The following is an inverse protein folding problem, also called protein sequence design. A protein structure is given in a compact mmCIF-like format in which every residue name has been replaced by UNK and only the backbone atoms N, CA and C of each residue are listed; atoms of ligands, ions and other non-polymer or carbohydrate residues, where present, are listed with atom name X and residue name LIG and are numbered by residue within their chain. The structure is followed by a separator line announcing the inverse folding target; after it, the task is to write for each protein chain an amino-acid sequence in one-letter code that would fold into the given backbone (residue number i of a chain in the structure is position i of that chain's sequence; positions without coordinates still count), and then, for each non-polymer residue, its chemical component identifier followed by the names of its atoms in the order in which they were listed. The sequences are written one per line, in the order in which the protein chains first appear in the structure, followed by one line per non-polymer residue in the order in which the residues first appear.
data_IF_846206577701
#
_entry.id   IF_846206577701
#
_cell.length_a   1.000
_cell.length_b   1.000
_cell.length_c   1.000
_cell.angle_alpha   90.00
_cell.angle_beta   90.00
_cell.angle_gamma   90.00
#
_symmetry.space_group_name_H-M   'P 1'
#
loop_
_entity.id
_entity.type
_entity.pdbx_description
1 polymer ?
#
# COMPACT_ATOMS: atom_id res chain seq x y z
N UNK A 1 -8.77 -1.27 15.28
CA UNK A 1 -8.38 -1.58 13.74
C UNK A 1 -8.87 -1.89 12.70
N UNK A 2 -10.08 -2.69 13.36
CA UNK A 2 -11.04 -3.65 12.36
C UNK A 2 -11.95 -2.81 11.74
N UNK A 3 -12.40 -1.82 12.53
CA UNK A 3 -13.95 -1.25 11.95
C UNK A 3 -12.95 0.13 11.09
N UNK A 4 -11.31 0.22 11.40
CA UNK A 4 -10.62 1.29 10.29
C UNK A 4 -10.19 0.13 8.80
N UNK A 5 -9.68 -0.66 8.67
CA UNK A 5 -9.76 -1.41 8.04
C UNK A 5 -11.31 -1.63 6.77
N UNK A 6 -12.37 -2.10 8.25
CA UNK A 6 -13.15 -2.39 7.48
C UNK A 6 -13.90 -1.41 6.90
N UNK A 7 -13.49 0.12 6.80
CA UNK A 7 -14.20 1.07 6.46
C UNK A 7 -13.00 1.59 5.36
N UNK A 8 -11.66 1.71 5.20
CA UNK A 8 -10.69 1.60 3.98
C UNK A 8 -11.25 0.69 3.66
N UNK A 9 -11.20 -0.51 3.35
CA UNK A 9 -11.85 -1.35 2.23
C UNK A 9 -13.10 -1.14 1.59
N UNK A 10 -14.34 -0.93 2.52
CA UNK A 10 -15.52 -0.22 2.12
C UNK A 10 -14.97 0.96 1.25
N UNK A 11 -14.85 1.83 1.75
CA UNK A 11 -14.56 3.33 0.93
C UNK A 11 -14.03 3.06 -0.38
N UNK A 12 -13.11 2.17 -0.40
CA UNK A 12 -12.52 2.08 -1.99
C UNK A 12 -13.38 0.89 -2.70
N UNK A 13 -13.56 -0.23 -2.17
CA UNK A 13 -14.00 -1.56 -3.02
C UNK A 13 -15.58 -0.72 -3.56
N UNK A 14 -16.39 0.23 -2.54
CA UNK A 14 -17.93 0.12 -2.57
C UNK A 14 -18.33 1.72 -3.06
N UNK A 15 -17.98 2.52 -2.08
CA UNK A 15 -18.10 3.71 -2.51
C UNK A 15 -17.52 4.70 -3.58
N UNK A 16 -15.97 4.61 -3.71
CA UNK A 16 -15.41 5.42 -4.84
C UNK A 16 -16.22 4.82 -6.38
N UNK A 17 -15.79 3.57 -6.45
CA UNK A 17 -16.40 2.86 -7.76
C UNK A 17 -17.50 3.20 -7.82
N UNK A 18 -18.79 3.09 -6.68
CA UNK A 18 -20.20 3.42 -6.83
C UNK A 18 -20.49 5.04 -7.47
N UNK A 19 -19.33 5.71 -6.65
CA UNK A 19 -19.82 7.37 -7.16
C UNK A 19 -19.23 7.30 -8.61
N UNK A 20 -17.92 7.01 -8.79
CA UNK A 20 -17.34 6.62 -10.15
C UNK A 20 -18.74 6.62 -11.58
N UNK A 21 -19.33 5.67 -11.01
CA UNK A 21 -20.49 5.12 -11.50
C UNK A 21 -21.76 5.49 -11.83
N UNK A 22 -22.10 6.12 -10.76
CA UNK A 22 -23.46 7.31 -10.62
C UNK A 22 -22.81 8.69 -11.20
N UNK A 23 -21.68 8.99 -11.27
CA UNK A 23 -21.13 9.91 -12.15
C UNK A 23 -20.87 10.24 -13.52
N UNK A 24 -21.40 8.54 -14.16
CA UNK A 24 -21.38 8.05 -15.64
C UNK A 24 -19.86 8.08 -16.05
N UNK A 25 -18.83 7.54 -15.09
CA UNK A 25 -17.36 7.42 -15.35
C UNK A 25 -17.42 5.68 -15.00
N UNK A 26 -16.73 5.41 -16.28
CA UNK A 26 -15.83 3.96 -15.87
C UNK A 26 -14.57 3.97 -15.90
N UNK A 27 -13.90 3.22 -15.14
CA UNK A 27 -12.36 3.41 -15.50
C UNK A 27 -11.35 2.71 -16.74
N UNK A 28 -12.48 1.80 -17.35
CA UNK A 28 -11.90 1.41 -18.08
C UNK A 28 -11.51 2.26 -19.91
N UNK A 29 -12.46 3.33 -19.56
CA UNK A 29 -12.79 4.84 -20.65
C UNK A 29 -12.07 5.35 -20.16
N UNK A 30 -11.32 5.60 -19.52
CA UNK A 30 -10.39 6.77 -18.81
C UNK A 30 -9.16 6.39 -19.56
N UNK A 31 -8.29 7.31 -20.44
CA UNK A 31 -7.47 7.17 -20.78
C UNK A 31 -6.17 7.22 -19.77
N UNK A 32 -5.27 6.78 -20.19
CA UNK A 32 -3.84 6.41 -18.85
C UNK A 32 -3.57 7.55 -17.54
N UNK A 33 -3.69 8.69 -18.11
CA UNK A 33 -3.68 10.10 -17.24
C UNK A 33 -4.68 9.72 -16.23
N UNK A 34 -6.42 9.31 -17.03
CA UNK A 34 -7.61 8.92 -15.80
C UNK A 34 -7.92 8.32 -15.12
N UNK A 35 -6.91 7.18 -15.35
CA UNK A 35 -6.89 5.97 -14.55
C UNK A 35 -5.71 6.23 -13.46
N UNK A 36 -4.68 7.35 -13.42
CA UNK A 36 -3.80 7.23 -12.83
C UNK A 36 -4.31 7.82 -12.20
N UNK A 37 -4.89 9.65 -12.51
CA UNK A 37 -5.52 10.53 -11.48
C UNK A 37 -6.71 9.64 -10.36
N UNK A 38 -7.77 8.71 -11.49
CA UNK A 38 -8.54 8.49 -10.23
C UNK A 38 -7.96 7.32 -9.33
N UNK A 39 -6.95 7.13 -9.19
CA UNK A 39 -6.37 5.66 -8.70
C UNK A 39 -5.50 6.61 -7.15
N UNK A 40 -4.71 7.77 -7.58
CA UNK A 40 -4.41 9.05 -7.01
C UNK A 40 -5.62 9.18 -6.01
N UNK A 41 -6.57 9.85 -6.51
CA UNK A 41 -7.74 10.35 -5.58
C UNK A 41 -8.50 9.65 -4.76
N UNK A 42 -8.44 8.05 -5.24
CA UNK A 42 -8.69 6.68 -4.48
C UNK A 42 -8.16 7.16 -3.32
N UNK A 43 -6.97 6.68 -3.48
CA UNK A 43 -5.71 6.59 -2.38
C UNK A 43 -5.84 8.00 -1.43
N UNK A 44 -6.40 8.94 -1.57
CA UNK A 44 -6.01 10.17 -1.33
C UNK A 44 -7.37 10.44 -0.09
N UNK A 45 -8.42 9.94 -0.64
CA UNK A 45 -9.85 9.79 -0.30
C UNK A 45 -9.59 8.92 0.91
N UNK A 46 -9.27 7.46 0.49
CA UNK A 46 -9.21 6.33 1.21
C UNK A 46 -8.56 7.21 2.80
N UNK A 47 -6.79 7.38 2.43
CA UNK A 47 -6.24 7.57 3.39
C UNK A 47 -6.38 8.88 4.48
N UNK A 48 -7.33 9.99 3.93
CA UNK A 48 -8.19 11.08 4.72
C UNK A 48 -9.15 10.19 5.26
N UNK A 49 -10.02 9.47 4.69
CA UNK A 49 -11.32 8.83 5.36
C UNK A 49 -10.84 7.79 6.78
N UNK A 50 -9.54 7.12 6.47
CA UNK A 50 -8.78 6.55 7.70
C UNK A 50 -8.62 7.74 8.82
N UNK A 51 -7.67 8.59 8.42
CA UNK A 51 -7.05 9.60 9.27
C UNK A 51 -8.55 9.95 10.00
N UNK A 52 -9.46 10.35 9.34
CA UNK A 52 -10.64 10.96 9.90
C UNK A 52 -11.01 9.99 11.27
N UNK A 53 -11.63 8.53 10.52
CA UNK A 53 -11.37 7.57 12.19
C UNK A 53 -10.31 7.62 13.26
N UNK A 54 -9.12 7.42 12.80
CA UNK A 54 -8.05 7.41 13.66
C UNK A 54 -7.81 8.51 14.74
N UNK A 55 -7.99 9.48 13.91
CA UNK A 55 -8.37 11.13 14.43
C UNK A 55 -9.01 11.17 15.84
N UNK A 56 -10.06 10.79 16.05
CA UNK A 56 -10.87 10.75 17.45
C UNK A 56 -10.60 9.64 18.18
N UNK A 57 -10.30 8.46 17.75
CA UNK A 57 -9.55 7.24 18.63
C UNK A 57 -8.62 7.31 18.79
N UNK A 58 -8.13 8.15 18.55
CA UNK A 58 -6.31 8.45 19.17
C UNK A 58 -5.81 9.62 20.11
N UNK A 59 -7.09 10.51 19.47
CA UNK A 59 -6.95 11.69 20.45
C UNK A 59 -7.16 11.38 22.29
N UNK A 60 -7.89 10.36 22.51
CA UNK A 60 -8.05 9.91 24.19
C UNK A 60 -6.54 9.36 24.39
N UNK A 61 -5.03 9.30 23.90
CA UNK A 61 -4.21 9.28 24.22
C UNK A 61 -2.69 10.20 24.20
N UNK A 62 -3.40 11.24 24.05
CA UNK A 62 -3.37 12.53 23.75
C UNK A 62 -2.97 12.89 25.43
N UNK A 63 -1.65 13.64 25.81
CA UNK A 63 -0.45 14.27 25.12
C UNK A 63 0.16 12.26 24.70
N UNK A 64 0.75 12.56 23.41
CA UNK A 64 1.73 11.26 23.17
C UNK A 64 3.29 11.50 23.59
N UNK A 65 3.95 10.62 23.95
CA UNK A 65 5.40 10.79 24.62
C UNK A 65 6.33 11.55 23.93
N UNK A 66 7.16 12.02 24.62
CA UNK A 66 8.04 12.95 23.65
C UNK A 66 9.03 11.66 22.69
N UNK A 67 9.17 12.28 21.58
CA UNK A 67 9.75 11.47 20.21
C UNK A 67 8.88 10.60 19.70
N UNK A 68 7.65 10.78 19.82
CA UNK A 68 6.51 9.91 18.95
C UNK A 68 6.71 9.62 17.55
N UNK A 69 6.97 10.79 17.28
CA UNK A 69 6.90 11.61 15.71
C UNK A 69 8.50 12.24 15.33
N UNK A 70 9.53 11.71 15.35
CA UNK A 70 10.83 12.29 15.21
C UNK A 70 11.28 12.55 13.68
N UNK A 71 10.90 13.16 12.82
CA UNK A 71 11.13 13.65 12.00
C UNK A 71 12.68 14.54 11.72
N UNK A 72 13.83 13.44 11.11
CA UNK A 72 14.99 13.86 10.92
C UNK A 72 15.81 13.37 9.70
N UNK A 73 15.95 14.23 8.91
CA UNK A 73 16.80 13.89 7.60
C UNK A 73 18.13 14.03 7.90
N UNK A 74 18.51 14.04 9.06
CA UNK A 74 20.02 13.78 9.61
C UNK A 74 20.50 12.14 9.83
N UNK A 75 21.20 11.22 9.49
CA UNK A 75 21.44 9.72 9.62
C UNK A 75 21.89 8.89 8.87
N UNK A 76 21.87 7.61 9.04
CA UNK A 76 22.64 6.84 8.23
C UNK A 76 21.76 6.27 6.97
N UNK A 77 20.48 7.00 6.94
CA UNK A 77 18.79 6.19 6.40
C UNK A 77 19.09 6.22 4.61
N UNK A 78 20.42 6.74 4.33
CA UNK A 78 20.27 6.93 3.32
C UNK A 78 21.23 5.01 2.61
N UNK A 79 22.05 4.51 4.10
CA UNK A 79 22.70 3.10 4.15
C UNK A 79 21.09 2.86 3.84
N UNK A 80 20.31 2.13 4.66
CA UNK A 80 19.56 1.55 4.70
C UNK A 80 18.21 1.44 3.51
N UNK A 81 18.64 2.93 2.74
CA UNK A 81 17.59 2.88 1.26
C UNK A 81 18.77 2.29 0.35
N UNK A 82 20.15 2.29 0.37
CA UNK A 82 20.83 1.32 -0.38
C UNK A 82 20.87 0.08 -0.04
N UNK A 83 20.76 -0.10 1.25
CA UNK A 83 20.14 -1.90 1.37
C UNK A 83 19.03 -2.34 0.98
N UNK A 84 17.97 -1.63 1.10
CA UNK A 84 16.63 -2.17 0.35
C UNK A 84 16.65 -1.50 -0.86
N UNK A 85 17.31 -1.04 -1.65
CA UNK A 85 17.23 -1.13 -2.73
C UNK A 85 18.18 -2.40 -3.30
N UNK A 86 19.50 -3.38 -2.87
CA UNK A 86 19.64 -4.05 -3.32
C UNK A 86 19.14 -5.35 -2.96
N UNK A 87 18.27 -5.36 -1.53
CA UNK A 87 17.57 -6.48 -1.44
C UNK A 87 16.15 -6.64 -2.20
N UNK A 88 15.59 -5.53 -2.74
CA UNK A 88 14.79 -5.60 -3.85
C UNK A 88 15.11 -6.60 -4.84
N UNK A 89 16.79 -5.99 -5.46
CA UNK A 89 17.24 -7.02 -6.34
C UNK A 89 17.38 -8.72 -6.04
N UNK A 90 17.20 -8.99 -5.03
CA UNK A 90 17.20 -10.39 -4.30
C UNK A 90 16.08 -11.15 -4.43
N UNK A 91 14.70 -9.52 -3.52
CA UNK A 91 13.45 -10.60 -3.79
C UNK A 91 12.80 -11.01 -5.03
N UNK A 92 13.28 -9.92 -6.15
CA UNK A 92 12.82 -9.84 -7.39
C UNK A 92 13.11 -11.19 -8.19
N UNK A 93 14.21 -11.29 -7.84
CA UNK A 93 15.09 -12.99 -8.41
C UNK A 93 14.50 -14.15 -7.75
N UNK A 94 14.42 -14.12 -6.24
CA UNK A 94 13.74 -14.95 -5.47
C UNK A 94 12.06 -15.22 -6.19
N UNK A 95 11.78 -14.16 -6.48
CA UNK A 95 10.29 -14.39 -7.06
C UNK A 95 10.12 -14.90 -8.33
N UNK A 96 10.92 -14.40 -9.26
CA UNK A 96 11.38 -15.43 -10.82
C UNK A 96 11.68 -17.11 -10.05
N UNK A 97 12.33 -17.32 -8.99
CA UNK A 97 12.83 -18.78 -8.63
C UNK A 97 11.10 -19.06 -8.77
N UNK A 98 10.66 -18.86 -7.45
CA UNK A 98 8.99 -19.51 -7.75
C UNK A 98 8.71 -19.65 -8.69
N UNK A 99 8.27 -18.23 -9.31
CA UNK A 99 7.45 -18.56 -10.39
C UNK A 99 7.86 -19.99 -11.54
N UNK A 100 9.12 -19.67 -11.64
CA UNK A 100 9.60 -20.45 -12.63
C UNK A 100 9.33 -22.48 -12.42
N UNK A 101 9.18 -22.34 -10.87
CA UNK A 101 8.90 -23.84 -10.23
C UNK A 101 7.43 -24.36 -10.08
N UNK A 102 6.66 -23.26 -9.71
CA UNK A 102 5.37 -23.85 -9.80
C UNK A 102 4.82 -23.38 -11.61
N UNK A 103 4.27 -24.48 -11.62
CA UNK A 103 3.78 -24.94 -13.39
C UNK A 103 2.73 -24.02 -13.38
N UNK A 104 2.37 -22.72 -14.20
CA UNK A 104 1.18 -21.94 -14.14
C UNK A 104 0.14 -22.64 -14.75
N UNK A 105 -0.58 -23.20 -13.49
CA UNK A 105 -2.14 -22.68 -13.57
C UNK A 105 -2.50 -21.87 -14.57
N UNK A 106 -3.28 -22.04 -15.63
CA UNK A 106 -3.45 -20.54 -16.58
C UNK A 106 -4.17 -19.44 -15.49
N UNK A 107 -3.69 -18.83 -15.28
CA UNK A 107 -3.69 -17.63 -14.18
C UNK A 107 -5.16 -16.92 -15.59
N UNK A 108 -6.26 -16.57 -14.79
CA UNK A 108 -7.03 -15.78 -15.82
C UNK A 108 -6.47 -14.40 -16.37
N UNK A 109 -6.74 -14.14 -17.63
CA UNK A 109 -5.96 -12.84 -18.27
C UNK A 109 -6.17 -11.64 -17.12
N UNK A 110 -4.94 -11.45 -15.87
CA UNK A 110 -5.05 -10.33 -15.45
C UNK A 110 -4.48 -9.56 -16.08
N UNK A 111 -5.65 -8.83 -16.41
CA UNK A 111 -5.60 -7.25 -17.26
C UNK A 111 -4.08 -6.70 -16.69
N UNK A 112 -3.13 -6.32 -17.72
CA UNK A 112 -1.77 -5.82 -17.04
C UNK A 112 -2.33 -4.59 -16.11
N UNK A 113 -1.78 -4.57 -14.64
CA UNK A 113 -2.16 -3.04 -14.19
C UNK A 113 -1.85 -2.30 -14.88
N UNK A 114 -3.04 -1.26 -14.10
CA UNK A 114 -3.19 -0.01 -14.70
C UNK A 114 -1.21 0.83 -14.76
N UNK A 115 -1.07 0.45 -13.62
CA UNK A 115 0.59 0.88 -13.82
C UNK A 115 1.42 0.30 -14.66
N UNK A 116 1.21 -1.00 -15.42
CA UNK A 116 2.21 -1.99 -16.07
C UNK A 116 1.82 -0.70 -17.50
N UNK A 117 -0.15 -1.19 -17.66
CA UNK A 117 -0.03 0.07 -18.75
C UNK A 117 0.34 1.03 -18.80
N UNK A 118 0.53 2.03 -17.78
CA UNK A 118 1.12 3.35 -18.06
C UNK A 118 2.31 3.09 -18.48
N UNK A 119 3.52 2.32 -18.04
CA UNK A 119 4.89 1.92 -18.49
C UNK A 119 4.73 2.10 -20.04
N UNK A 120 4.17 0.59 -20.49
CA UNK A 120 4.08 -0.15 -21.68
C UNK A 120 3.39 1.18 -22.61
N UNK A 121 2.21 2.65 -22.16
CA UNK A 121 1.98 3.40 -23.30
C UNK A 121 3.10 4.45 -23.37
N UNK A 122 4.40 4.43 -22.22
CA UNK A 122 5.17 5.46 -21.82
C UNK A 122 4.91 7.48 -21.60
N UNK A 123 3.56 7.00 -21.15
CA UNK A 123 2.78 8.19 -20.88
C UNK A 123 3.95 8.70 -19.48
N UNK A 124 4.57 9.60 -19.25
CA UNK A 124 5.58 10.46 -18.23
C UNK A 124 4.44 11.05 -17.39
N UNK A 125 3.53 11.33 -17.50
CA UNK A 125 2.60 11.55 -16.32
C UNK A 125 1.57 10.78 -15.36
N UNK A 126 1.16 9.55 -16.14
CA UNK A 126 0.28 8.64 -15.72
C UNK A 126 1.65 7.88 -14.84
N UNK A 127 2.72 7.73 -15.11
CA UNK A 127 3.82 7.53 -14.83
C UNK A 127 4.39 7.96 -13.31
N UNK A 128 4.20 9.09 -13.27
CA UNK A 128 4.91 10.38 -12.43
C UNK A 128 3.28 10.16 -10.72
N UNK A 129 2.39 9.99 -11.81
CA UNK A 129 1.08 9.85 -10.72
C UNK A 129 0.97 8.32 -9.92
N UNK A 130 1.10 7.33 -10.79
CA UNK A 130 1.65 5.94 -9.84
C UNK A 130 2.73 6.12 -9.66
N UNK A 131 3.70 6.96 -9.63
CA UNK A 131 5.29 6.78 -9.11
C UNK A 131 4.23 7.37 -7.35
N UNK A 132 3.43 8.59 -7.24
CA UNK A 132 3.06 9.18 -6.34
C UNK A 132 2.20 8.35 -5.59
N UNK A 133 1.43 7.29 -5.99
CA UNK A 133 0.35 6.31 -5.45
C UNK A 133 1.51 5.18 -4.88
N UNK A 134 2.43 4.86 -5.61
CA UNK A 134 2.76 3.12 -4.98
C UNK A 134 4.23 3.76 -4.09
N UNK A 135 4.83 5.45 -3.94
CA UNK A 135 5.39 5.42 -3.62
C UNK A 135 5.65 6.56 -2.20
N UNK A 136 4.27 6.58 -2.15
CA UNK A 136 3.68 8.21 -1.05
C UNK A 136 2.57 7.31 -0.25
N UNK A 137 1.51 7.05 -0.99
CA UNK A 137 -0.05 6.46 -1.00
C UNK A 137 0.18 5.26 0.11
N UNK A 138 0.60 4.21 -0.74
CA UNK A 138 0.75 2.93 -0.01
C UNK A 138 2.11 2.70 0.85
N UNK A 139 2.77 3.62 0.87
CA UNK A 139 3.51 3.58 1.82
C UNK A 139 3.60 4.08 3.08
N UNK A 140 2.83 5.31 3.02
CA UNK A 140 1.80 6.17 4.16
C UNK A 140 1.43 4.51 5.31
N UNK A 141 0.54 3.95 4.01
CA UNK A 141 -0.38 3.11 4.21
C UNK A 141 0.25 1.97 4.97
N UNK A 142 1.06 1.36 4.00
CA UNK A 142 1.71 0.00 4.84
C UNK A 142 2.43 0.12 6.46
N UNK A 143 2.92 1.23 6.49
CA UNK A 143 3.31 1.91 7.66
C UNK A 143 2.57 2.07 9.22
N UNK A 144 1.12 2.64 8.79
CA UNK A 144 0.40 3.00 9.81
C UNK A 144 -0.45 1.61 10.04
N UNK A 145 -0.69 0.67 8.76
CA UNK A 145 -1.42 -1.01 9.11
C UNK A 145 -0.10 -1.95 10.04
N UNK A 146 1.08 -1.87 9.15
CA UNK A 146 1.72 -2.87 9.73
C UNK A 146 2.95 -2.99 10.77
N UNK A 147 3.19 -1.60 10.78
CA UNK A 147 3.98 -0.73 11.94
C UNK A 147 3.11 0.04 13.03
N UNK A 148 2.31 1.03 12.67
CA UNK A 148 1.53 1.23 13.48
C UNK A 148 0.75 0.58 13.94
N UNK A 149 0.12 -0.16 14.10
CA UNK A 149 -0.83 -1.25 14.45
C UNK A 149 -0.44 -3.01 14.71
N UNK A 150 -0.11 -3.48 13.58
CA UNK A 150 -0.08 -4.74 14.25
C UNK A 150 0.79 -5.65 14.15
N UNK A 151 2.43 -4.76 14.29
CA UNK A 151 3.27 -5.35 14.90
C UNK A 151 3.15 -5.05 16.11
N UNK A 152 2.66 -3.39 16.88
CA UNK A 152 2.70 -3.39 18.36
C UNK A 152 1.41 -4.40 18.83
N UNK A 153 0.42 -4.88 18.11
CA UNK A 153 -0.81 -5.46 18.70
C UNK A 153 -0.10 -7.00 18.68
N UNK A 154 0.99 -7.58 17.62
CA UNK A 154 1.43 -8.80 18.09
C UNK A 154 2.52 -8.80 18.98
N UNK A 155 3.21 -7.71 19.29
CA UNK A 155 4.71 -7.69 20.77
C UNK A 155 3.82 -7.76 21.83
N UNK A 156 2.28 -7.47 21.78
CA UNK A 156 1.78 -8.00 23.23
C UNK A 156 1.38 -9.55 23.71
N UNK A 157 1.51 -10.32 22.41
CA UNK A 157 1.40 -11.72 22.71
C UNK A 157 2.94 -12.75 22.63
N UNK A 158 3.53 -12.07 21.89
CA UNK A 158 4.71 -12.79 21.38
C UNK A 158 6.04 -11.88 21.44
N UNK A 159 6.93 -12.60 21.03
CA UNK A 159 8.37 -12.01 21.32
C UNK A 159 8.14 -11.34 19.98
N UNK A 160 9.23 -9.96 20.09
CA UNK A 160 9.80 -8.94 18.68
C UNK A 160 9.95 -9.89 17.31
N UNK A 161 10.69 -10.95 17.44
CA UNK A 161 11.30 -11.83 16.49
C UNK A 161 10.11 -12.14 16.00
N UNK A 162 9.13 -13.15 16.65
CA UNK A 162 8.27 -13.69 16.06
C UNK A 162 6.81 -12.58 15.50
N UNK A 163 6.70 -11.27 16.15
CA UNK A 163 6.25 -10.44 16.00
C UNK A 163 6.58 -9.92 14.31
N UNK A 164 7.85 -10.11 14.13
CA UNK A 164 8.25 -9.43 12.75
C UNK A 164 7.51 -10.49 11.97
N UNK A 165 8.32 -11.77 11.94
CA UNK A 165 7.75 -12.50 11.00
C UNK A 165 6.58 -12.83 10.61
N UNK A 166 5.73 -12.90 11.67
CA UNK A 166 4.09 -12.73 11.56
C UNK A 166 3.71 -11.80 10.42
N UNK A 167 4.14 -10.44 10.83
CA UNK A 167 3.89 -9.66 10.36
C UNK A 167 4.19 -9.72 9.05
N UNK A 168 5.54 -10.02 8.56
CA UNK A 168 6.19 -10.10 7.12
C UNK A 168 5.13 -11.09 6.31
N UNK A 169 4.62 -12.78 7.21
CA UNK A 169 3.28 -13.23 6.08
C UNK A 169 2.59 -12.61 6.28
N UNK A 170 1.51 -12.18 6.91
CA UNK A 170 0.74 -11.06 6.84
C UNK A 170 1.00 -9.71 5.55
N UNK A 171 1.77 -9.19 5.58
CA UNK A 171 2.21 -8.66 4.63
C UNK A 171 2.40 -9.18 3.20
N UNK A 172 2.97 -10.21 3.01
CA UNK A 172 3.28 -10.91 1.96
C UNK A 172 1.94 -11.80 1.23
N UNK A 173 1.08 -12.53 2.39
CA UNK A 173 -0.14 -12.93 1.92
C UNK A 173 -1.22 -11.34 1.45
N UNK A 174 -1.11 -10.44 1.70
CA UNK A 174 -2.20 -9.08 1.29
C UNK A 174 -1.57 -8.93 0.08
N UNK A 175 -0.20 -8.95 -0.54
CA UNK A 175 -0.06 -8.68 -1.79
C UNK A 175 -0.15 -9.80 -2.13
N UNK A 176 -0.30 -11.45 -2.31
CA UNK A 176 -0.52 -12.67 -2.97
C UNK A 176 -1.55 -11.89 -3.51
N UNK A 177 -1.20 -11.87 -5.22
CA UNK A 177 -1.98 -11.79 -6.61
C UNK A 177 -2.11 -13.45 -6.74
N UNK A 178 -3.31 -13.88 -6.56
CA UNK A 178 -3.29 -15.24 -7.11
C UNK A 178 -4.31 -15.06 -9.09
#
# INVERSE_FOLDING_TARGET
MLLWIAFFWFVGSWIIPFLAHASGFSKDSLTHRGQALYSLLTDVTEGLAGITILHPCLSRFRPLPPGWFRFSLKGTWHFDVGLGCLLFSLVNFLSQLNINMIPSLPSPPVGVSSVEQSIDARDPVAMALYAVVVSVCASIWEEIVFRGFLLPSLTRYMPLSWSIVVSAIAFALAHFNG
#
